data_IF_652921438792
#
_entry.id   IF_652921438792
#
_cell.length_a   1.000
_cell.length_b   1.000
_cell.length_c   1.000
_cell.angle_alpha   90.00
_cell.angle_beta   90.00
_cell.angle_gamma   90.00
#
_symmetry.space_group_name_H-M   'P 1'
#
loop_
_entity.id
_entity.type
_entity.pdbx_description
1 polymer ?
#
# COMPACT_ATOMS: atom_id res chain seq x y z
N UNK A 1 9.56 -59.54 -28.20
CA UNK A 1 9.62 -60.48 -27.22
C UNK A 1 10.75 -61.25 -27.35
N UNK A 2 11.24 -61.19 -25.79
CA UNK A 2 12.63 -61.35 -25.91
C UNK A 2 13.09 -63.60 -25.93
N UNK A 3 14.07 -63.51 -26.71
CA UNK A 3 14.23 -65.30 -26.74
C UNK A 3 14.39 -65.99 -25.54
N UNK A 4 14.41 -65.65 -23.91
CA UNK A 4 14.61 -65.83 -22.93
C UNK A 4 12.75 -66.21 -22.65
N UNK A 5 11.88 -65.57 -22.72
CA UNK A 5 10.47 -65.35 -22.99
C UNK A 5 10.28 -66.89 -23.55
N UNK A 6 10.58 -66.78 -24.67
CA UNK A 6 9.78 -68.19 -25.33
C UNK A 6 10.41 -69.55 -24.60
N UNK A 7 11.91 -69.40 -24.07
CA UNK A 7 12.62 -70.44 -23.54
C UNK A 7 12.15 -70.74 -22.42
N UNK A 8 12.02 -70.15 -21.88
CA UNK A 8 11.03 -70.47 -20.13
C UNK A 8 9.44 -70.83 -20.89
N UNK A 9 8.80 -70.58 -21.76
CA UNK A 9 7.52 -71.34 -22.00
C UNK A 9 8.18 -72.68 -22.51
N UNK A 10 8.91 -72.48 -23.13
CA UNK A 10 9.46 -74.20 -23.78
C UNK A 10 10.10 -75.04 -22.77
N UNK A 11 10.30 -74.69 -21.50
CA UNK A 11 10.58 -75.37 -20.27
C UNK A 11 9.31 -75.88 -18.94
N UNK A 12 8.37 -74.45 -19.15
CA UNK A 12 7.03 -74.94 -18.56
C UNK A 12 6.15 -75.48 -19.51
N UNK A 13 5.92 -75.76 -20.78
CA UNK A 13 5.47 -76.95 -21.64
C UNK A 13 6.00 -78.53 -20.68
N UNK A 14 7.53 -78.58 -21.02
CA UNK A 14 8.28 -79.65 -20.19
C UNK A 14 7.23 -79.93 -19.26
N UNK A 15 7.57 -79.33 -18.00
CA UNK A 15 7.05 -79.09 -16.83
C UNK A 15 6.13 -80.04 -16.84
N UNK A 16 4.63 -78.80 -17.38
CA UNK A 16 3.26 -79.36 -17.37
C UNK A 16 3.14 -80.64 -17.86
N UNK A 17 3.58 -81.20 -18.59
CA UNK A 17 3.83 -82.63 -19.66
C UNK A 17 4.27 -83.80 -18.16
N UNK A 18 5.16 -83.11 -17.98
CA UNK A 18 5.90 -84.54 -17.12
C UNK A 18 5.04 -84.41 -15.62
N UNK A 19 4.62 -83.46 -15.57
CA UNK A 19 3.24 -83.17 -13.77
C UNK A 19 1.94 -83.96 -14.47
N UNK A 20 1.88 -84.26 -15.86
CA UNK A 20 0.49 -84.40 -16.12
C UNK A 20 0.96 -86.48 -16.25
N UNK A 21 2.09 -86.49 -16.36
CA UNK A 21 2.47 -88.13 -16.30
C UNK A 21 2.45 -88.59 -15.05
N UNK A 22 3.13 -87.75 -14.26
CA UNK A 22 3.23 -87.69 -12.87
C UNK A 22 1.80 -87.98 -12.05
N UNK A 23 0.85 -86.48 -12.47
CA UNK A 23 -0.14 -87.02 -12.01
C UNK A 23 -1.04 -87.98 -12.10
N UNK A 24 -1.24 -88.58 -13.50
CA UNK A 24 -1.28 -89.87 -14.26
C UNK A 24 -0.88 -91.38 -13.22
N UNK A 25 0.28 -91.23 -12.68
CA UNK A 25 0.78 -92.50 -12.25
C UNK A 25 0.73 -92.55 -10.67
N UNK A 26 -0.01 -91.48 -9.95
CA UNK A 26 -0.34 -91.58 -8.77
C UNK A 26 -1.92 -91.60 -8.78
N UNK A 27 -2.45 -91.12 -9.91
CA UNK A 27 -4.06 -91.78 -10.07
C UNK A 27 -4.11 -93.57 -10.56
N UNK A 28 -3.03 -93.72 -11.18
CA UNK A 28 -3.52 -95.26 -11.46
C UNK A 28 -2.81 -95.94 -9.84
N UNK A 29 -1.96 -95.49 -9.36
CA UNK A 29 -1.43 -95.91 -8.24
C UNK A 29 -2.58 -96.18 -7.05
N UNK A 30 -3.32 -95.16 -6.99
CA UNK A 30 -4.21 -94.99 -5.84
C UNK A 30 -5.53 -95.68 -6.49
N UNK A 31 -6.04 -96.01 -8.09
CA UNK A 31 -6.88 -96.84 -8.25
C UNK A 31 -6.26 -98.26 -8.36
N UNK A 32 -5.31 -98.81 -8.08
CA UNK A 32 -4.37 -100.01 -7.90
C UNK A 32 -4.83 -100.56 -6.36
N UNK A 33 -4.57 -99.78 -5.45
CA UNK A 33 -4.41 -99.71 -3.86
C UNK A 33 -5.68 -99.67 -3.63
N UNK A 34 -6.88 -98.98 -4.15
CA UNK A 34 -8.53 -98.84 -3.61
C UNK A 34 -9.23 -100.19 -4.19
N UNK A 35 -8.62 -100.83 -5.24
CA UNK A 35 -8.76 -102.60 -5.86
C UNK A 35 -8.34 -103.53 -5.37
N UNK A 36 -7.23 -103.08 -4.33
CA UNK A 36 -6.26 -104.38 -3.58
C UNK A 36 -7.27 -103.86 -2.37
N UNK A 37 -7.47 -102.44 -1.77
CA UNK A 37 -8.31 -102.64 -0.61
C UNK A 37 -9.93 -103.52 -0.64
N UNK A 38 -10.22 -103.17 -1.71
CA UNK A 38 -11.59 -104.09 -1.94
C UNK A 38 -11.37 -105.71 -2.39
N UNK A 39 -10.16 -106.17 -3.11
CA UNK A 39 -10.02 -107.42 -2.59
C UNK A 39 -9.44 -107.95 -1.29
N UNK A 40 -8.24 -107.28 -0.23
CA UNK A 40 -8.36 -107.40 1.00
C UNK A 40 -9.59 -107.26 1.82
N UNK A 41 -10.65 -107.71 1.63
CA UNK A 41 -11.76 -107.71 2.11
C UNK A 41 -11.35 -109.55 3.29
N UNK A 42 -10.99 -109.19 4.44
CA UNK A 42 -10.80 -110.32 5.43
C UNK A 42 -12.13 -110.75 5.73
N UNK A 43 -13.16 -112.09 5.74
CA UNK A 43 -13.98 -111.90 6.95
C UNK A 43 -14.10 -111.60 8.03
N UNK A 44 -14.97 -110.99 8.35
CA UNK A 44 -15.72 -110.88 9.72
C UNK A 44 -15.02 -110.61 10.59
N UNK A 45 -15.75 -109.68 11.64
CA UNK A 45 -16.41 -109.31 13.11
C UNK A 45 -15.43 -108.72 14.27
N UNK A 46 -15.54 -107.36 13.88
CA UNK A 46 -16.11 -106.19 14.72
C UNK A 46 -16.66 -104.97 14.13
N UNK A 47 -17.65 -104.63 14.17
CA UNK A 47 -18.63 -102.94 14.42
C UNK A 47 -18.38 -102.50 12.86
N UNK A 48 -19.60 -102.38 12.11
CA UNK A 48 -19.23 -101.85 11.01
C UNK A 48 -19.93 -100.21 11.11
N UNK A 49 -20.44 -99.97 12.19
CA UNK A 49 -20.97 -98.59 12.73
C UNK A 49 -19.63 -97.90 12.69
N UNK A 50 -18.06 -98.23 13.44
CA UNK A 50 -17.12 -97.21 14.09
C UNK A 50 -16.51 -96.75 12.77
N UNK A 51 -16.34 -97.43 11.70
CA UNK A 51 -15.48 -96.90 10.32
C UNK A 51 -16.32 -95.84 9.49
N UNK A 52 -17.76 -96.13 9.56
CA UNK A 52 -18.71 -95.29 8.81
C UNK A 52 -18.59 -93.66 9.96
N UNK A 53 -19.04 -94.16 10.87
CA UNK A 53 -19.13 -92.58 11.99
C UNK A 53 -17.48 -91.86 12.04
N UNK A 54 -16.91 -92.93 11.60
CA UNK A 54 -15.39 -92.04 11.92
C UNK A 54 -15.24 -91.61 10.29
N UNK A 55 -15.27 -92.08 8.89
CA UNK A 55 -16.07 -91.15 8.12
C UNK A 55 -16.34 -90.21 7.68
N UNK A 56 -17.92 -90.50 7.97
CA UNK A 56 -18.68 -89.48 8.41
C UNK A 56 -18.38 -87.88 9.47
N UNK A 57 -17.70 -88.02 10.52
CA UNK A 57 -16.87 -87.23 11.26
C UNK A 57 -16.12 -86.37 10.94
N UNK A 58 -15.01 -87.21 9.80
CA UNK A 58 -14.01 -86.32 8.88
C UNK A 58 -14.44 -85.76 7.75
N UNK A 59 -15.37 -86.38 6.84
CA UNK A 59 -16.29 -85.12 5.67
C UNK A 59 -17.12 -83.99 6.93
N UNK A 60 -17.65 -84.28 7.56
CA UNK A 60 -17.94 -83.18 8.87
C UNK A 60 -17.15 -81.97 9.26
N UNK A 61 -15.85 -82.46 9.38
CA UNK A 61 -15.30 -81.56 9.95
C UNK A 61 -14.22 -80.85 9.13
N UNK A 62 -14.02 -81.77 7.59
CA UNK A 62 -13.50 -81.21 6.80
C UNK A 62 -14.52 -79.91 5.77
N UNK A 63 -16.18 -80.74 6.07
CA UNK A 63 -17.19 -79.83 5.62
C UNK A 63 -17.38 -77.91 6.16
N UNK A 64 -16.95 -78.58 7.74
CA UNK A 64 -17.19 -77.28 9.11
C UNK A 64 -15.78 -76.40 8.95
N UNK A 65 -14.62 -76.67 8.70
CA UNK A 65 -13.39 -76.08 8.61
C UNK A 65 -13.40 -75.14 6.72
N UNK A 66 -13.98 -75.88 5.87
CA UNK A 66 -13.77 -75.01 4.62
C UNK A 66 -14.96 -73.84 4.56
N UNK A 67 -16.40 -74.33 5.64
CA UNK A 67 -17.29 -73.45 5.62
C UNK A 67 -16.29 -72.20 6.32
N UNK A 68 -16.22 -72.35 7.79
CA UNK A 68 -15.33 -71.38 8.74
C UNK A 68 -14.51 -70.64 7.91
N UNK A 69 -13.59 -71.28 6.94
CA UNK A 69 -12.50 -70.07 6.06
C UNK A 69 -13.21 -69.19 4.78
N UNK A 70 -14.79 -69.77 4.36
CA UNK A 70 -15.35 -69.16 3.58
C UNK A 70 -15.72 -67.81 4.34
N UNK A 71 -16.64 -68.33 5.46
CA UNK A 71 -17.22 -66.55 6.70
C UNK A 71 -15.86 -66.31 7.25
N UNK A 72 -15.48 -66.52 7.14
CA UNK A 72 -13.90 -65.46 7.16
C UNK A 72 -13.54 -64.77 6.69
N UNK A 73 -13.14 -64.58 5.25
CA UNK A 73 -13.18 -64.75 3.74
C UNK A 73 -13.67 -63.26 3.54
N UNK A 74 -15.13 -63.88 3.61
CA UNK A 74 -16.78 -62.87 3.35
C UNK A 74 -16.40 -62.19 4.62
N UNK A 75 -16.34 -61.98 5.68
CA UNK A 75 -16.02 -61.68 6.67
C UNK A 75 -14.98 -60.12 6.83
N UNK A 76 -13.63 -60.32 6.38
CA UNK A 76 -12.83 -59.60 6.11
C UNK A 76 -13.23 -58.73 4.52
N UNK A 77 -13.39 -59.31 3.88
CA UNK A 77 -14.17 -58.53 2.39
C UNK A 77 -14.69 -57.74 2.72
N UNK A 78 -15.84 -57.94 3.24
CA UNK A 78 -17.05 -56.83 4.04
C UNK A 78 -16.52 -55.99 5.08
N UNK A 79 -15.76 -56.19 5.83
CA UNK A 79 -15.05 -55.21 6.69
C UNK A 79 -14.45 -54.04 5.90
N UNK A 80 -13.57 -54.69 4.78
CA UNK A 80 -12.46 -53.84 3.83
C UNK A 80 -13.55 -52.41 3.03
N UNK A 81 -14.34 -53.71 2.43
CA UNK A 81 -15.34 -52.73 2.06
C UNK A 81 -16.61 -51.82 2.34
N UNK A 82 -16.58 -51.90 3.98
CA UNK A 82 -17.22 -50.94 4.79
C UNK A 82 -16.15 -49.76 5.29
N UNK A 83 -14.69 -50.13 5.68
CA UNK A 83 -13.78 -49.28 5.16
C UNK A 83 -13.79 -48.64 4.24
N UNK A 84 -13.57 -49.09 3.30
CA UNK A 84 -13.34 -48.04 1.98
C UNK A 84 -14.50 -47.08 1.74
N UNK A 85 -15.93 -47.84 2.02
CA UNK A 85 -17.26 -46.58 2.29
C UNK A 85 -16.99 -45.80 3.05
N UNK A 86 -16.38 -46.31 4.07
CA UNK A 86 -16.23 -44.42 5.29
C UNK A 86 -15.10 -43.87 4.91
N UNK A 87 -14.03 -44.61 3.98
CA UNK A 87 -12.78 -43.52 3.28
C UNK A 87 -13.67 -42.64 2.11
N UNK A 88 -14.67 -43.27 1.47
CA UNK A 88 -14.74 -42.79 0.17
C UNK A 88 -15.90 -41.35 0.32
N UNK A 89 -16.81 -41.68 2.38
CA UNK A 89 -17.90 -40.83 2.54
C UNK A 89 -16.69 -39.68 3.13
N UNK A 90 -15.49 -40.15 3.61
CA UNK A 90 -14.86 -38.71 4.53
C UNK A 90 -14.17 -38.15 3.37
N UNK A 91 -13.61 -38.47 1.90
CA UNK A 91 -12.76 -38.00 0.94
C UNK A 91 -13.66 -37.43 0.80
N UNK A 92 -15.25 -37.51 0.45
CA UNK A 92 -16.21 -36.89 -0.54
C UNK A 92 -16.71 -35.31 0.52
N UNK A 93 -16.89 -35.37 1.87
CA UNK A 93 -17.00 -34.39 2.30
C UNK A 93 -15.56 -33.56 2.81
N UNK A 94 -14.74 -34.06 2.58
CA UNK A 94 -13.19 -33.27 2.81
C UNK A 94 -13.19 -32.35 1.36
N UNK A 95 -13.16 -33.27 -0.14
CA UNK A 95 -13.41 -32.35 -0.90
C UNK A 95 -14.68 -31.34 -1.20
N UNK A 96 -15.57 -31.15 -0.57
CA UNK A 96 -16.79 -30.38 -0.66
C UNK A 96 -15.99 -29.08 0.00
N UNK A 97 -15.32 -29.61 1.50
CA UNK A 97 -15.06 -28.63 2.08
C UNK A 97 -14.18 -27.55 1.63
N UNK A 98 -12.82 -28.32 0.60
CA UNK A 98 -11.93 -27.66 -0.04
C UNK A 98 -12.68 -26.95 -1.04
N UNK A 99 -13.70 -27.80 -1.74
CA UNK A 99 -14.12 -26.64 -2.96
C UNK A 99 -15.44 -25.58 -2.67
N UNK A 100 -15.69 -24.98 -0.73
CA UNK A 100 -16.59 -24.07 -0.50
C UNK A 100 -15.71 -23.10 -0.07
N UNK A 101 -14.49 -23.31 0.62
CA UNK A 101 -12.97 -22.57 0.70
C UNK A 101 -13.06 -21.94 -0.45
N UNK A 102 -12.45 -22.97 -2.00
CA UNK A 102 -12.03 -22.36 -2.77
C UNK A 102 -13.56 -20.84 -3.51
N UNK A 103 -14.30 -21.55 -3.54
CA UNK A 103 -15.25 -20.34 -3.86
C UNK A 103 -15.51 -19.18 -3.14
N UNK A 104 -15.33 -19.57 -1.59
CA UNK A 104 -14.97 -18.12 -0.86
C UNK A 104 -13.85 -17.68 -1.21
N UNK A 105 -12.76 -17.68 -1.38
CA UNK A 105 -11.35 -17.08 -1.44
C UNK A 105 -11.66 -16.53 -2.84
N UNK A 106 -12.09 -17.12 -3.71
CA UNK A 106 -12.32 -16.46 -5.22
C UNK A 106 -13.38 -15.56 -5.11
N UNK A 107 -14.53 -15.46 -4.61
CA UNK A 107 -15.19 -14.67 -4.15
C UNK A 107 -14.98 -13.21 -3.18
N UNK A 108 -14.04 -13.41 -2.27
CA UNK A 108 -12.99 -12.58 -1.30
C UNK A 108 -12.13 -11.64 -2.63
N UNK A 109 -11.31 -12.49 -3.42
CA UNK A 109 -10.81 -11.94 -4.32
C UNK A 109 -11.14 -10.92 -5.67
N UNK A 110 -12.44 -11.35 -5.75
CA UNK A 110 -13.26 -10.57 -6.69
C UNK A 110 -13.83 -9.25 -6.31
N UNK A 111 -14.11 -9.51 -4.41
CA UNK A 111 -15.00 -8.27 -3.77
C UNK A 111 -13.47 -7.39 -3.67
N UNK A 112 -12.36 -8.17 -3.40
CA UNK A 112 -11.06 -7.22 -3.08
C UNK A 112 -10.64 -6.44 -4.51
N UNK A 113 -10.61 -6.92 -5.14
CA UNK A 113 -10.22 -6.26 -6.41
C UNK A 113 -11.11 -5.18 -7.00
N UNK A 114 -12.74 -5.51 -6.85
CA UNK A 114 -13.85 -4.34 -7.02
C UNK A 114 -13.43 -3.15 -6.30
N UNK A 115 -13.39 -3.50 -4.57
CA UNK A 115 -12.85 -2.42 -3.82
C UNK A 115 -11.64 -1.59 -4.45
N UNK A 116 -10.33 -2.07 -4.79
CA UNK A 116 -9.47 -1.66 -4.99
C UNK A 116 -9.40 -0.91 -6.57
N UNK A 117 -10.18 -1.14 -7.45
CA UNK A 117 -10.51 -0.73 -8.54
C UNK A 117 -11.46 1.23 -8.27
N UNK A 118 -12.29 0.65 -7.19
CA UNK A 118 -12.83 1.83 -6.67
C UNK A 118 -12.45 3.22 -6.02
N UNK A 119 -10.92 2.29 -5.17
CA UNK A 119 -10.04 3.03 -4.45
C UNK A 119 -9.12 4.02 -5.50
N UNK A 120 -8.78 2.98 -6.46
CA UNK A 120 -7.95 3.82 -7.44
C UNK A 120 -8.91 4.80 -8.03
N UNK A 121 -10.15 4.88 -8.16
CA UNK A 121 -10.65 5.47 -8.98
C UNK A 121 -10.96 6.81 -8.14
N UNK A 122 -11.35 6.46 -7.21
CA UNK A 122 -11.41 7.70 -6.29
C UNK A 122 -10.50 8.41 -5.84
N UNK A 123 -9.13 7.70 -5.30
CA UNK A 123 -7.81 9.12 -5.66
C UNK A 123 -7.52 9.50 -6.66
N UNK A 124 -7.68 8.78 -7.86
CA UNK A 124 -7.70 10.07 -9.18
C UNK A 124 -8.51 10.79 -9.36
N UNK A 125 -10.15 11.06 -8.70
CA UNK A 125 -10.87 11.69 -8.79
C UNK A 125 -10.27 12.81 -8.16
N UNK A 126 -10.13 12.74 -6.78
CA UNK A 126 -9.47 13.74 -5.66
C UNK A 126 -8.16 14.43 -5.95
N UNK A 127 -7.44 13.69 -6.77
CA UNK A 127 -6.10 14.47 -7.33
C UNK A 127 -6.51 15.29 -8.90
N UNK A 128 -7.32 14.95 -9.12
CA UNK A 128 -8.03 15.77 -10.51
C UNK A 128 -8.74 16.79 -9.71
N UNK A 129 -9.66 16.89 -8.87
CA UNK A 129 -10.06 18.29 -7.82
C UNK A 129 -9.14 18.85 -7.37
N UNK A 130 -7.84 18.48 -6.89
CA UNK A 130 -7.10 19.17 -6.18
C UNK A 130 -6.41 19.85 -7.48
N UNK A 131 -5.65 19.57 -7.96
CA UNK A 131 -5.42 20.00 -9.47
C UNK A 131 -5.80 20.89 -10.14
N UNK A 132 -7.06 20.90 -10.11
CA UNK A 132 -8.13 21.82 -10.81
C UNK A 132 -8.19 22.89 -9.90
N UNK A 133 -8.17 22.89 -8.38
CA UNK A 133 -8.30 24.07 -7.46
C UNK A 133 -7.02 24.92 -7.72
N UNK A 134 -5.66 24.22 -8.06
CA UNK A 134 -4.64 24.51 -7.65
C UNK A 134 -4.60 25.18 -9.03
N UNK A 135 -4.63 24.72 -10.12
CA UNK A 135 -4.75 25.12 -11.26
C UNK A 135 -5.76 26.68 -11.20
N UNK A 136 -6.39 26.79 -10.65
CA UNK A 136 -7.01 28.01 -10.45
C UNK A 136 -6.90 29.15 -10.06
N UNK A 137 -6.28 28.50 -8.92
CA UNK A 137 -5.47 29.30 -8.02
C UNK A 137 -4.20 30.06 -8.69
N UNK A 138 -3.39 29.09 -9.31
CA UNK A 138 -2.39 29.21 -10.21
C UNK A 138 -2.85 30.38 -11.10
N UNK A 139 -3.75 30.80 -11.98
CA UNK A 139 -3.71 31.36 -12.75
C UNK A 139 -4.48 32.57 -12.17
N UNK A 140 -5.30 32.84 -11.13
CA UNK A 140 -5.53 34.01 -10.19
C UNK A 140 -4.31 34.43 -9.95
N UNK A 141 -3.05 33.87 -9.25
CA UNK A 141 -1.88 34.29 -8.78
C UNK A 141 -0.66 34.76 -9.72
N UNK A 142 -1.12 34.49 -11.39
CA UNK A 142 -0.89 34.98 -12.09
C UNK A 142 -1.15 36.22 -13.20
N UNK A 143 -2.47 36.50 -12.96
CA UNK A 143 -2.92 38.13 -13.75
C UNK A 143 -2.58 38.69 -12.35
N UNK A 144 -2.69 38.07 -11.10
CA UNK A 144 -2.22 39.82 -10.03
C UNK A 144 -0.45 40.02 -9.99
N UNK A 145 -0.11 38.97 -10.39
CA UNK A 145 1.50 39.45 -10.28
C UNK A 145 1.47 40.12 -11.74
N UNK A 146 1.26 39.73 -12.97
CA UNK A 146 1.04 40.60 -14.26
C UNK A 146 0.72 41.63 -13.83
N UNK A 147 -0.61 41.56 -13.30
CA UNK A 147 -0.96 43.32 -12.84
C UNK A 147 0.03 44.37 -11.78
N UNK A 148 0.40 43.82 -11.10
CA UNK A 148 1.20 44.14 -10.55
C UNK A 148 2.55 44.80 -11.01
N UNK A 149 3.35 43.95 -11.90
CA UNK A 149 4.75 44.22 -12.69
C UNK A 149 4.12 45.32 -13.49
N UNK A 150 2.84 45.53 -14.45
CA UNK A 150 2.30 46.26 -14.86
C UNK A 150 2.40 47.91 -14.27
N UNK A 151 1.69 47.60 -13.32
CA UNK A 151 1.95 48.88 -12.30
C UNK A 151 3.48 49.56 -11.62
N UNK A 152 4.42 48.36 -11.33
CA UNK A 152 5.95 48.89 -11.25
C UNK A 152 6.29 49.40 -12.44
N UNK A 153 5.86 48.77 -13.06
CA UNK A 153 6.76 49.59 -15.06
C UNK A 153 6.03 51.11 -15.19
N UNK A 154 4.99 51.37 -14.80
CA UNK A 154 4.39 52.46 -14.57
C UNK A 154 4.99 53.33 -13.90
N UNK A 155 5.26 53.20 -12.75
CA UNK A 155 5.62 54.03 -11.47
C UNK A 155 6.99 54.02 -11.57
N UNK A 156 7.99 53.19 -12.72
CA UNK A 156 8.92 53.29 -12.48
C UNK A 156 9.29 54.29 -14.46
N UNK A 157 8.58 54.26 -15.05
CA UNK A 157 8.43 55.48 -15.70
C UNK A 157 8.19 56.70 -15.03
N UNK A 158 7.15 57.14 -14.30
CA UNK A 158 6.91 58.28 -13.82
C UNK A 158 8.19 58.89 -12.79
N UNK A 159 8.76 57.96 -11.83
CA UNK A 159 10.06 58.10 -11.84
C UNK A 159 10.83 58.60 -12.55
N UNK A 160 11.50 57.99 -13.52
CA UNK A 160 12.24 58.41 -14.53
C UNK A 160 11.90 59.78 -15.21
N UNK A 161 10.80 60.08 -15.36
CA UNK A 161 10.29 61.46 -15.89
C UNK A 161 10.65 62.32 -14.86
N UNK A 162 10.20 62.35 -13.64
CA UNK A 162 10.59 63.15 -12.24
C UNK A 162 12.29 62.93 -12.34
N UNK A 163 12.86 62.49 -12.21
CA UNK A 163 13.52 62.33 -12.30
C UNK A 163 14.47 63.65 -13.19
N UNK A 164 14.27 62.94 -14.57
CA UNK A 164 15.19 63.90 -15.45
C UNK A 164 14.91 65.29 -15.51
N UNK A 165 12.73 65.93 -14.89
CA UNK A 165 13.07 67.28 -14.75
C UNK A 165 13.18 67.13 -13.65
N UNK A 166 14.08 66.87 -12.57
CA UNK A 166 14.55 67.72 -11.21
C UNK A 166 15.77 67.78 -12.05
N UNK A 167 16.61 67.03 -12.42
CA UNK A 167 17.98 67.14 -12.93
C UNK A 167 17.99 68.86 -13.89
N UNK A 168 17.11 68.95 -14.69
CA UNK A 168 17.03 70.08 -15.24
C UNK A 168 16.58 71.14 -14.60
N UNK A 169 15.55 71.45 -13.82
CA UNK A 169 15.67 72.24 -12.88
C UNK A 169 17.03 72.21 -12.07
N UNK A 170 17.52 71.60 -11.35
CA UNK A 170 18.88 71.44 -10.95
C UNK A 170 20.10 72.35 -11.51
N UNK A 171 19.88 72.14 -12.72
CA UNK A 171 20.95 72.55 -13.50
C UNK A 171 20.92 73.85 -14.38
N UNK A 172 19.92 74.56 -14.10
CA UNK A 172 18.67 75.54 -14.53
C UNK A 172 19.06 76.65 -13.21
N UNK A 173 18.65 75.86 -12.08
CA UNK A 173 19.23 76.75 -10.62
C UNK A 173 20.69 76.74 -10.59
N UNK A 174 21.70 76.05 -11.18
CA UNK A 174 23.11 76.30 -11.26
C UNK A 174 23.37 77.03 -11.88
N UNK A 175 23.32 77.34 -13.63
CA UNK A 175 23.16 78.59 -14.20
C UNK A 175 22.83 79.76 -14.01
N UNK A 176 21.71 79.91 -12.90
CA UNK A 176 21.12 81.30 -12.93
C UNK A 176 21.99 81.69 -11.24
N UNK A 177 22.57 80.56 -10.53
CA UNK A 177 23.37 81.59 -9.64
C UNK A 177 24.13 81.46 -9.95
N UNK A 178 25.33 81.51 -10.83
CA UNK A 178 26.47 81.35 -12.28
C UNK A 178 25.96 83.06 -12.62
N UNK A 179 24.98 83.23 -12.97
CA UNK A 179 24.47 84.62 -13.42
C UNK A 179 24.64 85.91 -12.33
N UNK A 180 23.47 85.18 -10.98
CA UNK A 180 23.57 86.38 -10.07
C UNK A 180 25.48 86.58 -9.41
N UNK A 181 25.98 85.92 -9.50
CA UNK A 181 27.66 85.90 -8.91
C UNK A 181 28.30 86.63 -10.14
N UNK A 182 28.06 86.75 -11.52
CA UNK A 182 28.46 87.44 -12.49
C UNK A 182 27.78 88.95 -12.41
N UNK A 183 26.75 89.19 -11.70
CA UNK A 183 25.72 90.03 -11.85
C UNK A 183 26.12 91.42 -10.49
N UNK A 184 26.67 90.49 -9.41
CA UNK A 184 26.88 90.60 -8.25
C UNK A 184 28.30 91.42 -8.12
N UNK A 185 29.14 90.70 -9.17
CA UNK A 185 30.45 91.39 -8.95
C UNK A 185 30.57 92.33 -9.96
N UNK A 186 29.57 92.81 -10.87
CA UNK A 186 29.60 93.92 -11.94
C UNK A 186 28.94 94.67 -11.00
N UNK A 187 28.12 94.84 -10.17
CA UNK A 187 27.26 95.85 -9.19
C UNK A 187 28.64 96.30 -8.36
N UNK A 188 29.56 95.19 -8.10
CA UNK A 188 30.12 95.84 -7.04
C UNK A 188 31.08 97.05 -7.87
N UNK A 189 31.30 96.46 -8.88
CA UNK A 189 32.46 97.79 -9.99
C UNK A 189 31.86 98.61 -10.20
N UNK A 190 30.94 98.84 -10.48
CA UNK A 190 29.71 100.17 -10.52
C UNK A 190 29.62 101.14 -9.26
N UNK A 191 29.39 101.17 -8.09
CA UNK A 191 29.90 101.67 -7.04
C UNK A 191 30.81 102.36 -6.73
N UNK A 192 30.67 104.02 -7.01
CA UNK A 192 31.37 105.07 -6.39
C UNK A 192 30.84 104.87 -5.08
N UNK A 193 31.93 105.76 -4.08
CA UNK A 193 31.46 105.43 -2.62
C UNK A 193 30.93 106.76 -2.23
N UNK A 194 29.25 106.09 -2.15
CA UNK A 194 28.81 106.87 -0.65
C UNK A 194 28.26 105.90 -0.57
N UNK A 195 27.60 105.68 1.16
CA UNK A 195 27.15 106.76 2.20
C UNK A 195 25.87 106.22 2.70
N UNK A 196 25.87 105.53 3.58
CA UNK A 196 24.78 105.33 4.64
C UNK A 196 23.11 104.95 3.92
N UNK A 197 23.13 103.71 4.46
CA UNK A 197 21.51 103.12 5.41
C UNK A 197 21.37 101.89 5.24
N UNK A 198 22.36 101.45 6.73
CA UNK A 198 22.14 100.50 7.13
C UNK A 198 20.98 100.69 8.22
N UNK A 199 19.58 100.28 7.64
CA UNK A 199 18.62 99.88 8.84
C UNK A 199 17.08 99.73 8.86
N UNK A 200 17.40 99.24 7.38
CA UNK A 200 15.65 98.88 6.76
C UNK A 200 15.53 97.49 6.26
N UNK A 201 16.27 96.76 6.67
CA UNK A 201 16.65 95.50 6.05
C UNK A 201 16.01 94.48 7.25
N UNK A 202 16.25 95.08 8.22
CA UNK A 202 15.66 93.63 9.70
C UNK A 202 13.95 93.45 10.15
N UNK A 203 13.61 94.67 9.08
CA UNK A 203 11.93 94.05 9.39
C UNK A 203 11.09 93.31 8.13
N UNK A 204 11.73 93.07 7.13
CA UNK A 204 11.10 91.87 6.30
C UNK A 204 11.61 90.57 6.17
N UNK A 205 12.22 90.25 7.65
CA UNK A 205 12.92 89.04 7.69
C UNK A 205 12.23 88.21 8.97
N UNK A 206 11.34 88.97 9.86
CA UNK A 206 10.71 88.63 11.12
C UNK A 206 9.26 88.46 10.60
N UNK A 207 8.66 88.90 9.18
CA UNK A 207 7.10 88.37 8.91
C UNK A 207 7.08 87.18 7.91
N UNK A 208 7.99 86.63 7.99
CA UNK A 208 8.26 85.28 7.07
C UNK A 208 7.86 84.29 7.71
N UNK A 209 8.92 84.28 9.33
CA UNK A 209 9.33 83.28 10.51
C UNK A 209 7.72 83.14 11.45
N UNK A 210 7.14 83.80 11.38
CA UNK A 210 5.47 84.02 12.02
C UNK A 210 4.75 82.81 11.67
N UNK A 211 5.11 82.78 10.59
CA UNK A 211 3.71 81.71 9.55
C UNK A 211 4.48 80.24 9.24
N UNK A 212 5.34 80.14 9.83
CA UNK A 212 5.95 78.30 10.45
C UNK A 212 5.83 77.77 11.29
N UNK A 213 4.96 78.85 12.66
CA UNK A 213 4.96 77.99 13.57
C UNK A 213 3.29 77.23 13.87
N UNK A 214 3.37 76.67 12.94
CA UNK A 214 2.09 75.77 13.24
C UNK A 214 2.25 74.88 14.21
N UNK A 215 1.74 75.24 15.21
CA UNK A 215 1.98 74.24 16.36
C UNK A 215 1.83 72.74 16.04
N UNK A 216 3.00 72.15 16.45
CA UNK A 216 2.99 71.01 16.41
C UNK A 216 2.28 69.66 17.30
N UNK A 217 1.15 70.22 16.98
CA UNK A 217 0.14 69.60 18.10
C UNK A 217 -0.41 67.59 17.70
N UNK A 218 0.85 67.46 16.87
CA UNK A 218 0.84 65.82 16.63
C UNK A 218 1.44 65.27 17.97
N UNK A 219 0.64 64.78 18.99
CA UNK A 219 0.71 63.74 19.67
C UNK A 219 0.77 62.57 18.55
N UNK A 220 2.09 61.80 18.06
CA UNK A 220 1.96 60.83 17.30
C UNK A 220 1.20 59.62 17.87
N UNK A 221 0.05 59.79 17.48
CA UNK A 221 -0.74 58.15 17.70
C UNK A 221 0.17 56.80 17.58
N UNK A 222 0.51 56.95 19.02
CA UNK A 222 1.44 55.44 19.78
C UNK A 222 0.40 54.14 18.45
N UNK A 223 1.45 53.65 17.33
CA UNK A 223 1.05 52.96 16.74
C UNK A 223 0.53 51.80 17.52
N UNK A 224 -0.76 51.55 16.89
CA UNK A 224 -1.12 50.09 17.97
C UNK A 224 -0.60 49.32 17.09
N UNK A 225 0.53 48.88 17.26
CA UNK A 225 0.74 47.56 16.66
C UNK A 225 -0.57 46.68 16.44
N UNK A 226 -1.39 46.37 15.67
CA UNK A 226 -2.45 45.68 15.11
C UNK A 226 -2.51 44.08 15.72
N UNK A 227 -1.17 43.63 15.90
CA UNK A 227 -0.60 42.30 16.00
C UNK A 227 -0.53 42.47 18.19
N UNK A 228 -1.25 43.55 18.85
CA UNK A 228 -1.36 43.55 19.98
C UNK A 228 -2.14 43.16 20.49
N UNK A 229 -3.68 43.04 19.75
CA UNK A 229 -4.61 42.59 20.11
C UNK A 229 -4.81 40.94 20.26
N UNK A 230 -3.84 40.25 19.47
CA UNK A 230 -4.24 38.91 18.78
C UNK A 230 -2.75 38.03 19.39
N UNK A 231 -3.25 36.71 20.41
CA UNK A 231 -2.83 36.29 21.13
C UNK A 231 -2.53 34.60 20.58
N UNK A 232 -1.26 34.16 20.43
CA UNK A 232 -0.69 32.89 19.86
C UNK A 232 -0.57 32.06 21.41
N UNK A 233 -1.08 30.92 21.05
CA UNK A 233 -0.63 29.94 22.34
C UNK A 233 0.40 28.97 22.20
N UNK A 234 0.72 28.47 23.11
CA UNK A 234 1.98 27.18 23.52
C UNK A 234 0.79 25.47 23.28
N UNK A 235 0.62 25.17 21.94
CA UNK A 235 0.59 23.86 21.94
C UNK A 235 -0.21 23.14 22.83
N UNK A 236 0.91 23.11 23.75
CA UNK A 236 1.41 22.16 25.09
C UNK A 236 1.06 22.63 26.57
N UNK A 237 1.40 24.09 26.80
CA UNK A 237 0.96 24.50 28.41
C UNK A 237 -0.11 25.08 28.12
N UNK A 238 -0.77 25.58 26.83
CA UNK A 238 -1.68 27.19 26.61
C UNK A 238 -1.31 28.88 27.04
N UNK A 239 -0.15 28.45 27.46
CA UNK A 239 0.38 29.82 27.90
C UNK A 239 0.07 30.37 26.76
N UNK A 240 -0.18 32.09 27.22
CA UNK A 240 -0.58 33.25 25.76
C UNK A 240 0.25 34.06 25.69
N UNK A 241 0.56 34.44 24.42
CA UNK A 241 1.67 35.06 24.17
C UNK A 241 0.85 36.25 23.08
N UNK A 242 0.94 37.49 23.19
CA UNK A 242 1.17 38.80 22.03
C UNK A 242 1.64 38.21 20.84
N UNK A 243 0.81 38.20 19.79
CA UNK A 243 1.64 37.98 18.63
C UNK A 243 2.94 39.04 17.99
N UNK A 244 2.86 40.04 19.07
CA UNK A 244 4.35 41.05 18.84
C UNK A 244 5.46 40.33 19.21
N UNK A 245 5.11 39.08 20.18
CA UNK A 245 6.50 38.57 21.09
C UNK A 245 6.36 36.89 20.30
N UNK A 246 5.86 36.60 19.27
CA UNK A 246 6.32 35.43 18.36
C UNK A 246 7.64 34.85 18.87
N UNK A 247 8.69 35.44 19.15
CA UNK A 247 10.36 35.00 19.54
C UNK A 247 10.16 34.42 20.58
N UNK A 248 9.48 34.75 21.93
CA UNK A 248 9.46 34.24 22.88
C UNK A 248 8.76 33.13 23.00
N UNK A 249 7.36 33.08 22.41
CA UNK A 249 6.83 32.00 22.62
C UNK A 249 7.20 30.55 21.83
N UNK A 250 8.11 30.91 20.65
CA UNK A 250 9.08 29.66 20.51
C UNK A 250 9.99 29.27 21.14
N UNK A 251 10.34 30.14 21.60
CA UNK A 251 11.99 30.10 22.86
C UNK A 251 11.26 29.32 24.14
N UNK A 252 10.17 29.49 24.20
CA UNK A 252 9.22 29.03 25.16
C UNK A 252 8.97 27.01 24.98
N UNK A 253 8.60 27.01 23.85
CA UNK A 253 8.21 25.64 23.32
C UNK A 253 9.40 24.77 23.13
N UNK A 254 10.35 25.53 22.96
CA UNK A 254 11.97 24.42 23.02
C UNK A 254 11.61 23.87 24.34
N UNK A 255 11.82 24.80 25.67
CA UNK A 255 11.84 24.24 26.97
C UNK A 255 10.18 23.70 27.39
N UNK A 256 9.21 24.34 26.96
CA UNK A 256 8.26 23.30 27.44
C UNK A 256 8.23 21.99 27.38
N UNK A 257 8.31 21.43 28.60
CA UNK A 257 8.52 19.91 28.77
C UNK A 257 6.76 19.81 29.34
N UNK A 258 6.37 18.66 28.80
CA UNK A 258 5.36 17.46 28.86
C UNK A 258 4.45 18.11 30.42
#
# INVERSE_FOLDING_TARGET
LSLQALDKNQQWLLYDQQREVYVQGLLARIFELEQQAKEAKPEAHTAPNSKKIMWDFIQLYGRENKQRYYEQLLATVRNDLQAERRNVSQLHSDLNEVKRKYDEAKQEVMNLNSLQKQHKQFDVKTLQDENHIKGQIIQRLTHENDAMQEKLDEERKRTQTLSSQVEMLHRSLIKQQEENTRMATLEQQKLPEHGECIEVIQNFQTDFQDKLTLQDKCSSPKRSNLLDESFLECPKCKAQYPTSQHRELLAHIDFCAD
#
